data_IF_148726202560
#
_entry.id   IF_148726202560
#
_cell.length_a   1.000
_cell.length_b   1.000
_cell.length_c   1.000
_cell.angle_alpha   90.00
_cell.angle_beta   90.00
_cell.angle_gamma   90.00
#
_symmetry.space_group_name_H-M   'P 1'
#
loop_
_entity.id
_entity.type
_entity.pdbx_description
1 polymer ?
#
# COMPACT_ATOMS: atom_id res chain seq x y z
N UNK A 1 6.38 32.35 8.59
CA UNK A 1 5.24 32.26 8.43
C UNK A 1 4.81 31.94 6.82
N UNK A 2 4.39 30.84 6.78
CA UNK A 2 3.60 30.35 5.30
C UNK A 2 2.31 30.86 5.46
N UNK A 3 2.14 31.91 4.76
CA UNK A 3 0.80 32.88 4.16
C UNK A 3 0.20 32.15 2.99
N UNK A 4 0.22 30.86 2.85
CA UNK A 4 -0.53 29.74 1.80
C UNK A 4 -1.95 30.14 2.75
N UNK A 5 -2.58 28.84 1.99
CA UNK A 5 -3.82 28.20 1.91
C UNK A 5 -4.28 26.91 2.03
N UNK A 6 -3.74 26.26 3.12
CA UNK A 6 -3.49 24.81 2.95
C UNK A 6 -3.80 24.18 1.66
N UNK A 7 -4.93 24.34 1.42
CA UNK A 7 -5.83 24.20 0.49
C UNK A 7 -5.86 23.85 -0.92
N UNK A 8 -4.64 24.87 -1.34
CA UNK A 8 -4.12 24.94 -2.83
C UNK A 8 -2.92 23.91 -2.72
N UNK A 9 -1.81 23.74 -1.75
CA UNK A 9 -0.75 22.70 -1.55
C UNK A 9 -1.10 21.39 -1.64
N UNK A 10 -2.61 21.39 -1.03
CA UNK A 10 -3.04 19.80 -1.32
C UNK A 10 -3.46 19.72 -2.49
N UNK A 11 -4.05 20.81 -3.30
CA UNK A 11 -4.71 19.98 -4.14
C UNK A 11 -3.63 20.01 -5.21
N UNK A 12 -2.37 20.80 -5.64
CA UNK A 12 -1.27 20.49 -6.18
C UNK A 12 -0.57 19.38 -6.09
N UNK A 13 -0.18 18.84 -4.75
CA UNK A 13 0.20 17.80 -4.49
C UNK A 13 -0.78 16.49 -4.64
N UNK A 14 -1.96 16.52 -4.57
CA UNK A 14 -2.68 15.44 -4.72
C UNK A 14 -2.92 15.35 -6.93
N UNK A 15 -2.71 16.51 -7.53
CA UNK A 15 -2.94 16.66 -9.01
C UNK A 15 -1.16 15.96 -9.21
N UNK A 16 -0.07 16.04 -8.44
CA UNK A 16 1.17 15.28 -8.77
C UNK A 16 0.88 13.83 -8.01
N UNK A 17 -0.48 13.46 -7.72
CA UNK A 17 -0.01 11.74 -7.52
C UNK A 17 -0.05 11.81 -5.98
N UNK A 18 0.35 12.74 -4.95
CA UNK A 18 0.85 12.29 -3.74
C UNK A 18 -0.68 11.40 -2.85
N UNK A 19 -0.28 10.64 -1.96
CA UNK A 19 -0.84 9.89 -0.98
C UNK A 19 -1.24 11.19 0.29
N UNK A 20 -2.66 10.92 0.77
CA UNK A 20 -2.85 11.81 1.76
C UNK A 20 -2.01 11.91 3.06
N UNK A 21 -0.89 10.57 3.46
CA UNK A 21 0.00 10.62 3.95
C UNK A 21 1.19 11.14 3.74
N UNK A 22 1.94 11.66 2.79
CA UNK A 22 2.66 12.02 2.09
C UNK A 22 2.55 13.90 2.37
N UNK A 23 1.34 14.23 2.10
CA UNK A 23 0.24 15.46 1.75
C UNK A 23 0.33 15.82 3.10
N UNK A 24 0.08 14.91 4.33
CA UNK A 24 0.05 15.44 5.53
C UNK A 24 1.48 15.79 6.20
N UNK A 25 2.71 15.03 5.86
CA UNK A 25 3.82 15.05 6.54
C UNK A 25 4.68 16.64 5.86
N UNK A 26 4.32 16.96 4.56
CA UNK A 26 4.57 17.72 3.80
C UNK A 26 4.28 19.08 4.52
N UNK A 27 3.01 19.14 5.00
CA UNK A 27 2.39 20.39 5.52
C UNK A 27 2.38 20.71 6.81
N UNK A 28 3.14 19.06 7.78
CA UNK A 28 3.53 19.07 8.59
C UNK A 28 5.02 20.07 8.97
N UNK A 29 5.83 19.65 8.29
CA UNK A 29 6.79 20.23 7.55
C UNK A 29 7.07 21.91 7.38
N UNK A 30 5.73 22.43 6.66
CA UNK A 30 5.54 23.38 6.29
C UNK A 30 5.07 24.22 7.29
N UNK A 31 4.98 23.73 8.58
CA UNK A 31 4.00 24.22 10.31
C UNK A 31 2.83 24.55 10.00
N UNK A 32 2.08 23.81 9.00
CA UNK A 32 0.44 24.07 9.32
C UNK A 32 0.41 22.93 10.70
N UNK A 33 -0.88 23.12 11.13
CA UNK A 33 -1.32 22.49 12.40
C UNK A 33 -2.30 21.15 11.44
N UNK A 34 -2.43 20.03 12.50
CA UNK A 34 -2.98 18.99 12.07
C UNK A 34 -4.50 19.20 11.39
N UNK A 35 -5.32 20.33 12.45
CA UNK A 35 -6.73 20.42 12.08
C UNK A 35 -6.62 21.40 10.58
N UNK A 36 -5.95 22.17 10.70
CA UNK A 36 -6.10 23.22 8.98
C UNK A 36 -5.54 22.03 7.98
N UNK A 37 -4.94 21.40 8.02
CA UNK A 37 -4.57 20.23 7.43
C UNK A 37 -6.08 19.45 6.77
N UNK A 38 -6.54 18.55 8.07
CA UNK A 38 -7.47 17.97 8.17
C UNK A 38 -8.90 18.64 7.31
N UNK A 39 -9.06 19.85 7.45
CA UNK A 39 -10.31 20.82 7.12
C UNK A 39 -10.00 21.14 6.02
N UNK A 40 -8.48 21.03 5.00
CA UNK A 40 -8.16 22.16 4.06
C UNK A 40 -8.22 20.40 2.95
N UNK A 41 -8.20 19.56 3.41
CA UNK A 41 -7.68 18.02 2.59
C UNK A 41 -9.28 17.35 2.25
N UNK A 42 -10.56 17.62 3.30
CA UNK A 42 -12.04 17.68 3.05
C UNK A 42 -12.46 18.61 2.18
N UNK A 43 -11.88 20.10 2.19
CA UNK A 43 -12.39 20.75 1.43
C UNK A 43 -11.65 20.20 0.24
N UNK A 44 -10.47 19.87 0.17
CA UNK A 44 -10.07 19.54 -1.37
C UNK A 44 -10.70 18.64 -2.28
N UNK A 45 -11.01 17.45 -1.52
CA UNK A 45 -11.92 16.29 -1.79
C UNK A 45 -12.87 16.92 -2.29
N UNK A 46 -13.63 17.62 -1.68
CA UNK A 46 -15.03 18.20 -1.84
C UNK A 46 -14.98 18.89 -3.11
N UNK A 47 -13.97 20.04 -3.51
CA UNK A 47 -14.03 20.76 -4.57
C UNK A 47 -13.61 19.78 -5.50
N UNK A 48 -12.93 19.26 -5.56
CA UNK A 48 -12.20 18.13 -6.54
C UNK A 48 -13.75 17.31 -7.61
N UNK A 49 -14.80 16.71 -6.14
CA UNK A 49 -16.26 16.07 -6.74
C UNK A 49 -16.74 17.36 -7.47
N UNK A 50 -16.64 18.39 -7.31
CA UNK A 50 -17.61 19.21 -7.69
C UNK A 50 -16.87 20.06 -9.31
N UNK A 51 -15.66 20.38 -9.23
CA UNK A 51 -14.89 21.05 -10.31
C UNK A 51 -15.05 19.63 -11.75
N UNK A 52 -14.79 18.22 -10.95
CA UNK A 52 -14.41 17.04 -11.95
C UNK A 52 -15.68 16.83 -12.11
N UNK A 53 -16.27 17.08 -13.03
CA UNK A 53 -17.65 16.45 -13.83
C UNK A 53 -17.43 14.65 -13.87
N UNK A 54 -17.32 14.42 -12.54
CA UNK A 54 -17.60 12.55 -12.95
C UNK A 54 -18.77 12.72 -11.65
N UNK A 55 -19.90 12.16 -11.91
CA UNK A 55 -20.89 11.45 -11.20
C UNK A 55 -20.52 10.63 -9.98
N UNK A 56 -21.18 11.36 -8.65
CA UNK A 56 -20.80 10.73 -7.46
C UNK A 56 -21.34 9.11 -7.13
N UNK A 57 -20.15 8.16 -7.49
CA UNK A 57 -20.39 7.18 -7.24
C UNK A 57 -21.08 6.98 -5.57
N UNK A 58 -22.47 6.47 -5.68
CA UNK A 58 -23.26 5.65 -4.22
C UNK A 58 -22.55 4.75 -3.93
N UNK A 59 -21.75 4.91 -2.62
CA UNK A 59 -20.88 3.75 -2.20
C UNK A 59 -20.55 4.01 -1.13
N UNK A 60 -20.92 4.60 0.30
CA UNK A 60 -20.57 4.48 1.71
C UNK A 60 -20.51 6.07 1.98
N UNK A 61 -21.48 6.52 2.79
CA UNK A 61 -21.19 7.64 3.81
C UNK A 61 -19.99 7.45 5.01
N UNK A 62 -18.79 8.25 5.15
CA UNK A 62 -18.17 8.04 6.13
C UNK A 62 -18.74 7.97 7.45
N UNK A 63 -19.25 8.30 8.50
CA UNK A 63 -19.95 7.61 9.76
C UNK A 63 -19.13 9.40 10.24
N UNK A 64 -19.87 10.37 10.22
CA UNK A 64 -19.54 11.70 11.39
C UNK A 64 -19.84 11.53 12.81
N UNK A 65 -18.58 10.72 12.94
CA UNK A 65 -18.23 10.62 14.89
C UNK A 65 -18.00 12.00 15.30
N UNK A 66 -19.10 12.39 16.40
CA UNK A 66 -19.36 13.47 16.77
C UNK A 66 -18.27 13.83 18.31
N UNK A 67 -17.18 14.21 18.32
CA UNK A 67 -16.32 14.50 19.14
C UNK A 67 -16.59 15.73 19.78
N UNK A 68 -17.07 15.77 21.30
CA UNK A 68 -16.74 16.86 21.59
C UNK A 68 -15.32 17.80 21.66
N UNK A 69 -15.92 19.16 21.16
CA UNK A 69 -14.50 20.14 21.98
C UNK A 69 -14.43 20.36 22.73
N UNK A 70 -13.22 20.01 24.06
CA UNK A 70 -12.98 21.23 25.11
C UNK A 70 -13.33 22.65 24.07
N UNK A 71 -13.87 23.61 24.80
CA UNK A 71 -14.23 25.15 24.86
C UNK A 71 -12.60 25.67 25.51
N UNK A 72 -12.08 26.09 25.02
CA UNK A 72 -10.58 26.30 25.14
C UNK A 72 -10.77 27.92 25.24
N UNK A 73 -10.90 28.49 26.43
CA UNK A 73 -11.29 30.42 26.66
C UNK A 73 -10.13 30.93 26.18
N UNK A 74 -10.73 31.71 25.06
CA UNK A 74 -9.64 33.21 24.85
C UNK A 74 -10.06 34.56 25.01
N UNK A 75 -9.29 34.87 26.14
CA UNK A 75 -9.24 36.26 26.75
C UNK A 75 -8.97 37.55 24.88
N UNK A 76 -10.09 38.15 25.03
CA UNK A 76 -9.19 40.00 25.09
C UNK A 76 -10.10 40.59 25.39
N UNK A 77 -10.19 41.83 25.90
CA UNK A 77 -10.13 43.29 26.18
C UNK A 77 -11.91 43.28 25.71
N UNK A 78 -12.40 44.04 26.94
CA UNK A 78 -12.83 45.15 27.11
C UNK A 78 -13.49 46.12 28.09
N UNK A 79 -12.53 47.18 29.39
CA UNK A 79 -13.24 47.68 30.49
C UNK A 79 -14.02 48.57 30.66
N UNK A 80 -14.82 48.74 31.84
CA UNK A 80 -15.05 49.92 31.90
C UNK A 80 -16.75 50.09 33.05
N UNK A 81 -15.97 50.14 33.96
CA UNK A 81 -17.54 50.67 35.03
C UNK A 81 -18.26 50.03 36.24
N UNK A 82 -18.11 50.69 37.57
CA UNK A 82 -18.43 50.68 38.91
C UNK A 82 -19.70 49.78 39.40
N UNK A 83 -19.70 49.61 40.26
CA UNK A 83 -20.88 49.15 41.05
C UNK A 83 -21.35 50.50 42.67
N UNK A 84 -21.99 50.07 43.25
CA UNK A 84 -23.38 49.30 43.85
C UNK A 84 -24.78 49.57 43.19
N UNK A 85 -26.02 50.00 44.07
CA UNK A 85 -25.65 50.32 45.76
C UNK A 85 -26.73 49.52 46.19
N UNK A 86 -28.20 50.38 46.74
CA UNK A 86 -28.38 49.76 47.55
C UNK A 86 -30.65 50.18 47.20
N UNK A 87 -31.52 50.19 47.69
CA UNK A 87 -32.22 49.58 49.08
C UNK A 87 -33.32 48.82 49.40
N UNK A 88 -33.87 48.40 50.38
CA UNK A 88 -34.88 47.51 51.22
C UNK A 88 -35.82 48.60 50.47
N UNK A 89 -36.91 47.62 50.35
CA UNK A 89 -38.47 47.75 51.07
C UNK A 89 -38.91 46.70 51.98
N UNK A 90 -39.23 46.26 53.02
CA UNK A 90 -40.35 45.85 53.85
C UNK A 90 -41.33 46.50 54.04
N UNK A 91 -42.32 44.80 53.61
CA UNK A 91 -43.78 45.01 54.10
C UNK A 91 -44.21 44.01 55.29
N UNK A 92 -44.78 44.23 56.45
CA UNK A 92 -45.09 42.77 57.49
C UNK A 92 -46.27 42.95 57.96
N UNK A 93 -46.50 41.62 57.18
CA UNK A 93 -48.10 40.74 57.50
C UNK A 93 -47.43 39.25 58.64
N UNK A 94 -48.56 39.36 59.46
CA UNK A 94 -48.04 38.44 60.65
C UNK A 94 -48.76 37.24 60.42
N UNK A 95 -47.90 36.28 61.52
CA UNK A 95 -48.64 35.13 61.70
C UNK A 95 -49.26 33.89 60.85
N UNK A 96 -48.66 32.80 60.63
CA UNK A 96 -48.90 31.49 61.28
C UNK A 96 -47.46 30.74 61.66
N UNK A 97 -47.58 30.06 62.50
CA UNK A 97 -46.04 29.42 62.57
C UNK A 97 -46.53 27.60 62.20
N UNK A 98 -46.02 27.42 60.92
CA UNK A 98 -46.02 26.34 60.29
C UNK A 98 -44.65 25.82 60.09
N UNK A 99 -43.79 25.30 60.46
CA UNK A 99 -42.14 24.91 59.20
C UNK A 99 -42.65 24.23 58.44
N UNK A 100 -42.52 24.26 56.80
CA UNK A 100 -42.44 23.75 55.99
C UNK A 100 -41.19 22.35 57.13
N UNK A 101 -42.08 21.23 56.40
CA UNK A 101 -40.82 20.23 56.66
C UNK A 101 -39.96 20.01 55.64
N UNK A 102 -38.88 20.12 55.42
CA UNK A 102 -37.85 20.09 54.60
C UNK A 102 -38.10 18.52 53.77
N UNK A 103 -38.65 18.57 52.87
CA UNK A 103 -38.43 17.21 52.07
C UNK A 103 -37.69 16.25 51.48
N UNK A 104 -37.41 15.55 52.76
CA UNK A 104 -35.83 15.22 52.66
C UNK A 104 -36.01 13.52 51.88
N UNK A 105 -37.01 13.49 50.85
CA UNK A 105 -37.48 12.63 49.49
C UNK A 105 -36.50 13.20 48.57
N UNK A 106 -35.96 14.83 48.64
CA UNK A 106 -35.33 14.97 47.32
C UNK A 106 -33.51 14.81 47.67
N UNK A 107 -32.87 14.37 49.03
CA UNK A 107 -31.58 14.26 48.75
C UNK A 107 -31.51 12.56 48.84
N UNK A 108 -32.59 11.71 49.32
CA UNK A 108 -32.64 10.52 49.04
C UNK A 108 -32.56 9.80 47.72
N UNK A 109 -33.46 10.28 46.76
CA UNK A 109 -33.10 10.15 45.40
C UNK A 109 -32.34 10.51 44.89
N UNK A 110 -31.09 12.06 45.18
CA UNK A 110 -30.07 12.38 44.31
C UNK A 110 -29.20 11.42 45.07
N UNK A 111 -28.89 10.72 46.26
CA UNK A 111 -27.97 10.19 46.62
C UNK A 111 -27.95 8.88 45.58
N UNK A 112 -28.72 8.48 45.66
CA UNK A 112 -29.43 6.79 44.51
C UNK A 112 -29.35 7.44 43.60
N UNK A 113 -28.86 8.28 42.72
CA UNK A 113 -28.80 8.76 41.12
C UNK A 113 -27.15 8.73 41.54
N UNK A 114 -26.45 9.24 42.06
CA UNK A 114 -25.58 9.16 42.73
C UNK A 114 -24.30 8.08 42.15
N UNK A 115 -25.01 6.96 43.47
CA UNK A 115 -24.61 5.88 43.62
C UNK A 115 -24.65 4.81 42.57
N UNK A 116 -25.93 4.90 41.73
CA UNK A 116 -26.00 4.40 40.26
C UNK A 116 -25.11 5.14 38.97
N UNK A 117 -24.77 6.18 39.29
CA UNK A 117 -24.02 6.67 38.33
C UNK A 117 -22.38 6.26 38.65
N UNK A 118 -22.15 6.37 40.04
CA UNK A 118 -20.63 5.91 40.29
C UNK A 118 -20.85 4.30 39.97
N UNK A 119 -21.60 3.39 40.19
CA UNK A 119 -21.75 2.01 40.12
C UNK A 119 -21.61 2.06 38.15
N UNK A 120 -22.72 2.76 37.55
CA UNK A 120 -22.32 2.79 36.17
C UNK A 120 -20.96 2.97 35.66
N UNK A 121 -20.37 4.15 36.42
CA UNK A 121 -19.31 4.86 35.66
C UNK A 121 -18.51 3.54 35.90
N UNK A 122 -17.91 2.80 37.27
CA UNK A 122 -16.76 2.15 37.56
C UNK A 122 -16.67 0.87 36.57
N UNK A 123 -18.76 -0.18 35.95
CA UNK A 123 -18.48 -0.52 35.21
C UNK A 123 -17.95 -0.46 34.01
N UNK A 124 -18.49 0.49 33.51
CA UNK A 124 -18.01 1.20 31.75
C UNK A 124 -16.19 1.44 32.11
N UNK A 125 -16.08 1.74 33.28
CA UNK A 125 -14.30 2.12 33.26
C UNK A 125 -13.56 1.00 32.70
N UNK A 126 -14.30 -0.59 33.76
CA UNK A 126 -13.61 -1.74 33.52
C UNK A 126 -13.47 -2.11 32.21
N UNK A 127 -15.06 -2.16 31.83
CA UNK A 127 -15.23 -2.26 30.64
C UNK A 127 -14.14 -1.83 28.83
N UNK A 128 -13.98 -0.03 29.41
CA UNK A 128 -12.98 0.62 28.85
C UNK A 128 -11.44 0.30 29.19
N UNK A 129 -11.05 0.33 30.04
CA UNK A 129 -9.68 -0.44 30.35
C UNK A 129 -9.49 -1.91 30.09
N UNK A 130 -10.66 -2.70 30.09
CA UNK A 130 -10.67 -4.01 29.11
C UNK A 130 -10.51 -3.97 27.95
N UNK A 131 -11.42 -3.23 27.23
CA UNK A 131 -10.91 -3.03 25.95
C UNK A 131 -9.31 -2.07 25.30
N UNK A 132 -9.14 -1.63 26.25
CA UNK A 132 -7.91 -0.99 25.70
C UNK A 132 -6.70 -1.90 26.09
N UNK A 133 -7.00 -2.84 27.19
CA UNK A 133 -6.00 -3.89 27.04
C UNK A 133 -5.49 -4.90 25.71
N UNK A 134 -6.90 -5.25 25.52
CA UNK A 134 -7.24 -5.98 23.69
C UNK A 134 -6.65 -4.75 22.58
N UNK A 135 -6.95 -3.70 22.48
CA UNK A 135 -5.92 -3.09 21.28
C UNK A 135 -4.48 -2.56 21.80
N UNK A 136 -3.96 -2.78 22.96
CA UNK A 136 -2.43 -2.87 23.06
C UNK A 136 -1.66 -4.27 23.31
N UNK A 137 -2.66 -5.49 23.44
CA UNK A 137 -2.36 -6.67 22.93
C UNK A 137 -2.56 -7.21 21.13
N UNK A 138 -3.71 -6.01 20.55
CA UNK A 138 -3.39 -6.48 19.10
C UNK A 138 -2.10 -5.63 18.48
N UNK A 139 -1.40 -4.49 19.40
CA UNK A 139 -0.48 -3.56 18.72
C UNK A 139 0.60 -4.68 18.84
N UNK A 140 0.41 -4.84 19.91
CA UNK A 140 1.95 -5.95 20.08
C UNK A 140 1.91 -7.18 19.03
N UNK A 141 1.13 -7.49 18.98
CA UNK A 141 1.20 -8.73 17.75
C UNK A 141 1.01 -8.01 16.42
N UNK A 142 0.61 -7.09 15.85
CA UNK A 142 0.77 -6.57 14.73
C UNK A 142 2.10 -5.77 14.77
N UNK A 143 3.20 -5.35 15.57
CA UNK A 143 4.28 -5.06 15.52
C UNK A 143 5.20 -5.80 15.58
N UNK A 144 5.11 -6.99 16.27
CA UNK A 144 6.00 -8.63 16.11
C UNK A 144 5.34 -8.82 14.71
N UNK A 145 4.18 -8.69 14.04
CA UNK A 145 4.44 -9.43 12.72
C UNK A 145 4.61 -8.62 11.42
N UNK A 146 4.82 -7.13 11.44
CA UNK A 146 5.00 -6.01 10.94
C UNK A 146 7.47 -6.43 10.96
N UNK A 147 7.63 -6.88 12.07
CA UNK A 147 9.00 -7.34 12.31
C UNK A 147 9.32 -8.54 11.69
N UNK A 148 8.85 -9.75 11.76
CA UNK A 148 8.57 -10.77 10.90
C UNK A 148 8.40 -10.42 9.56
N UNK A 149 7.66 -10.05 8.70
CA UNK A 149 7.47 -9.31 7.70
C UNK A 149 8.68 -8.85 7.29
N UNK A 150 9.48 -7.82 8.14
CA UNK A 150 10.79 -7.10 7.62
C UNK A 150 11.68 -7.78 7.29
N UNK A 151 11.94 -8.96 7.99
CA UNK A 151 12.80 -10.29 8.10
C UNK A 151 12.59 -10.50 6.96
N UNK A 152 11.79 -11.24 6.97
CA UNK A 152 11.07 -12.32 5.63
C UNK A 152 11.49 -11.41 4.50
N UNK A 153 11.07 -10.02 3.99
CA UNK A 153 11.12 -9.15 3.06
C UNK A 153 13.16 -9.26 2.81
N UNK A 154 14.07 -8.79 3.81
CA UNK A 154 14.96 -8.88 3.65
C UNK A 154 15.37 -10.21 3.13
N UNK A 155 15.12 -11.31 3.71
CA UNK A 155 16.16 -12.60 3.15
C UNK A 155 15.09 -13.03 1.50
N UNK A 156 13.79 -12.48 1.63
CA UNK A 156 13.69 -12.58 -0.06
C UNK A 156 14.49 -11.88 -1.15
N UNK A 157 14.98 -10.48 -0.66
CA UNK A 157 15.67 -9.85 -1.35
C UNK A 157 17.00 -10.60 -1.93
N UNK A 158 17.72 -11.10 -0.52
CA UNK A 158 18.67 -11.43 -0.88
C UNK A 158 18.72 -12.78 -1.54
N UNK A 159 17.95 -13.95 -1.41
CA UNK A 159 17.57 -14.83 -2.41
C UNK A 159 17.40 -14.44 -3.39
N UNK A 160 16.19 -13.45 -3.84
CA UNK A 160 16.40 -12.93 -5.56
C UNK A 160 18.01 -12.16 -6.03
N UNK A 161 18.76 -11.63 -5.27
CA UNK A 161 20.00 -11.11 -5.71
C UNK A 161 20.99 -12.31 -6.17
N UNK A 162 20.69 -13.66 -5.00
CA UNK A 162 21.26 -15.10 -5.69
C UNK A 162 20.98 -15.69 -6.77
N UNK A 163 19.28 -15.90 -6.75
CA UNK A 163 18.98 -16.45 -7.90
C UNK A 163 19.09 -15.45 -9.25
N UNK A 164 19.51 -14.06 -9.48
CA UNK A 164 19.81 -13.60 -10.18
C UNK A 164 21.17 -13.49 -10.58
N UNK A 165 22.16 -14.08 -9.67
CA UNK A 165 23.31 -14.53 -9.82
C UNK A 165 23.83 -15.63 -10.64
N UNK A 166 22.53 -16.96 -9.76
CA UNK A 166 22.68 -18.07 -10.47
C UNK A 166 22.22 -18.19 -11.82
N UNK A 167 21.28 -17.53 -12.19
CA UNK A 167 20.65 -17.27 -13.29
C UNK A 167 21.99 -16.39 -14.27
N UNK A 168 22.22 -15.61 -14.31
CA UNK A 168 23.54 -14.94 -14.84
C UNK A 168 24.73 -15.43 -15.16
N UNK A 169 25.27 -16.21 -14.15
CA UNK A 169 26.04 -17.57 -14.53
C UNK A 169 25.68 -18.36 -15.21
N UNK A 170 24.19 -19.17 -14.95
CA UNK A 170 23.86 -20.12 -16.13
C UNK A 170 23.76 -19.58 -17.36
N UNK A 171 23.17 -18.47 -18.00
CA UNK A 171 23.38 -17.93 -19.31
C UNK A 171 24.23 -17.81 -19.45
N UNK A 172 25.64 -17.31 -18.70
CA UNK A 172 26.93 -17.42 -19.41
C UNK A 172 27.88 -18.31 -19.93
N UNK A 173 26.88 -19.91 -19.32
CA UNK A 173 27.73 -21.19 -19.38
C UNK A 173 26.90 -21.29 -20.71
N UNK A 174 25.21 -21.09 -20.38
CA UNK A 174 24.95 -21.66 -22.42
C UNK A 174 25.27 -20.87 -23.67
N UNK A 175 25.80 -19.59 -23.19
CA UNK A 175 26.62 -18.51 -24.25
C UNK A 175 27.97 -19.34 -24.54
N UNK A 176 29.29 -19.84 -23.21
CA UNK A 176 30.01 -20.63 -23.76
C UNK A 176 29.77 -21.95 -24.37
N UNK A 177 28.58 -22.51 -24.12
CA UNK A 177 28.13 -24.12 -24.48
C UNK A 177 27.53 -24.28 -26.54
N UNK A 178 26.87 -22.75 -26.58
CA UNK A 178 26.40 -22.15 -27.82
C UNK A 178 27.70 -21.90 -28.96
N UNK A 179 28.66 -20.57 -28.49
CA UNK A 179 29.74 -20.65 -29.03
C UNK A 179 30.83 -22.16 -28.82
N UNK A 180 30.94 -23.29 -28.24
CA UNK A 180 31.58 -24.25 -28.39
C UNK A 180 30.85 -25.48 -29.70
N UNK A 181 29.39 -25.33 -29.65
CA UNK A 181 28.83 -25.64 -30.62
C UNK A 181 28.60 -25.27 -31.83
N UNK A 182 28.77 -24.27 -31.95
CA UNK A 182 28.88 -23.07 -32.85
C UNK A 182 30.57 -23.93 -33.42
N UNK A 183 31.59 -23.71 -32.85
CA UNK A 183 33.01 -24.11 -33.50
C UNK A 183 32.74 -25.55 -33.56
N UNK A 184 32.28 -26.11 -33.34
CA UNK A 184 32.42 -27.73 -33.64
C UNK A 184 31.19 -27.70 -34.93
N UNK A 185 29.92 -27.54 -34.96
CA UNK A 185 28.97 -26.95 -36.35
C UNK A 185 30.24 -26.64 -37.49
N UNK A 186 30.86 -25.45 -37.13
CA UNK A 186 32.01 -25.11 -38.23
C UNK A 186 33.04 -26.04 -38.63
N UNK A 187 33.52 -26.88 -37.89
CA UNK A 187 34.14 -28.46 -37.78
C UNK A 187 33.73 -29.04 -38.56
N UNK A 188 32.46 -29.72 -37.99
CA UNK A 188 31.79 -30.11 -39.27
C UNK A 188 31.43 -29.97 -40.42
N UNK A 189 31.05 -29.08 -40.80
CA UNK A 189 30.66 -28.09 -41.85
C UNK A 189 32.25 -28.33 -43.19
N UNK A 190 33.41 -27.90 -42.58
CA UNK A 190 34.49 -28.08 -42.98
C UNK A 190 34.88 -29.63 -42.97
N UNK A 191 34.53 -30.39 -42.61
CA UNK A 191 34.55 -31.71 -42.89
C UNK A 191 33.70 -32.21 -44.01
N UNK A 192 32.26 -32.04 -43.86
CA UNK A 192 30.77 -31.98 -44.91
C UNK A 192 31.90 -31.79 -46.33
N UNK A 193 32.68 -30.23 -46.31
CA UNK A 193 32.88 -29.74 -47.56
C UNK A 193 34.16 -30.05 -48.49
N UNK A 194 34.90 -31.05 -47.64
CA UNK A 194 35.55 -32.20 -47.84
C UNK A 194 35.02 -33.35 -48.33
N UNK A 195 34.40 -34.10 -47.53
CA UNK A 195 34.29 -35.46 -47.86
C UNK A 195 32.35 -35.49 -48.80
N UNK A 196 32.07 -34.35 -49.07
CA UNK A 196 30.70 -34.52 -50.51
C UNK A 196 31.25 -34.57 -51.96
N UNK A 197 32.64 -33.61 -52.30
CA UNK A 197 33.32 -34.00 -53.40
C UNK A 197 33.82 -35.21 -53.50
N UNK A 198 34.63 -35.94 -52.73
CA UNK A 198 35.15 -37.18 -52.38
C UNK A 198 33.98 -38.02 -52.98
N UNK A 199 33.15 -37.82 -51.99
CA UNK A 199 31.46 -38.88 -52.20
C UNK A 199 31.12 -38.85 -53.76
N UNK A 200 31.03 -37.34 -54.13
CA UNK A 200 31.15 -37.76 -55.56
C UNK A 200 32.16 -38.15 -56.61
N UNK A 201 33.28 -37.71 -56.46
CA UNK A 201 34.42 -38.58 -57.35
C UNK A 201 33.91 -40.12 -57.20
N UNK A 202 33.95 -40.77 -55.77
CA UNK A 202 34.05 -42.55 -55.58
C UNK A 202 32.65 -42.85 -56.49
N UNK A 203 31.56 -42.12 -56.21
CA UNK A 203 30.48 -42.25 -57.02
C UNK A 203 30.26 -42.49 -58.64
N UNK A 204 31.09 -41.35 -58.81
CA UNK A 204 31.44 -41.20 -60.41
C UNK A 204 32.26 -41.83 -60.96
N UNK A 205 33.32 -42.63 -59.74
CA UNK A 205 34.14 -43.83 -60.51
C UNK A 205 33.47 -44.90 -60.47
N UNK A 206 32.78 -45.48 -59.88
CA UNK A 206 31.65 -46.45 -59.40
C UNK A 206 30.92 -46.94 -60.55
N UNK A 207 30.83 -45.96 -61.47
CA UNK A 207 29.45 -45.58 -62.34
C UNK A 207 30.32 -45.92 -63.29
N UNK A 208 31.28 -45.75 -63.83
CA UNK A 208 32.00 -45.48 -64.61
C UNK A 208 32.87 -46.83 -64.74
N UNK A 209 33.05 -47.87 -63.52
CA UNK A 209 33.32 -49.15 -63.70
C UNK A 209 32.34 -49.98 -64.02
N UNK A 210 30.83 -49.88 -63.29
CA UNK A 210 29.60 -50.48 -63.59
C UNK A 210 29.40 -49.99 -65.23
N UNK A 211 29.73 -49.36 -65.65
CA UNK A 211 29.24 -49.15 -67.37
C UNK A 211 30.56 -49.77 -68.15
N UNK A 212 31.64 -50.53 -67.66
CA UNK A 212 32.92 -50.30 -68.48
C UNK A 212 32.76 -51.79 -68.33
N UNK A 213 32.23 -52.53 -66.98
CA UNK A 213 31.94 -53.98 -67.11
C UNK A 213 30.37 -54.04 -68.15
N UNK A 214 29.85 -53.12 -67.90
CA UNK A 214 28.16 -54.02 -68.75
C UNK A 214 28.76 -53.66 -69.94
N UNK A 215 29.68 -52.64 -70.79
CA UNK A 215 30.17 -52.36 -71.84
C UNK A 215 31.04 -54.24 -72.36
N UNK A 216 32.16 -54.28 -71.93
CA UNK A 216 32.76 -55.14 -71.60
C UNK A 216 32.33 -56.61 -71.71
N UNK A 217 31.21 -57.05 -70.97
CA UNK A 217 30.06 -58.00 -71.24
C UNK A 217 28.98 -58.13 -72.35
N UNK A 218 28.62 -57.00 -73.12
CA UNK A 218 27.98 -56.90 -74.12
C UNK A 218 28.87 -57.47 -75.52
N UNK A 219 30.78 -56.84 -75.35
CA UNK A 219 31.67 -56.89 -76.21
C UNK A 219 31.81 -58.01 -76.20
N UNK A 220 31.99 -58.91 -75.66
CA UNK A 220 32.49 -60.62 -74.90
C UNK A 220 31.16 -61.38 -75.59
N UNK A 221 30.02 -61.14 -75.81
CA UNK A 221 28.88 -61.72 -76.18
C UNK A 221 28.57 -61.22 -77.58
N UNK A 222 29.38 -60.53 -78.38
CA UNK A 222 29.66 -60.35 -79.42
C UNK A 222 30.47 -61.05 -80.41
N UNK A 223 31.81 -61.33 -79.49
CA UNK A 223 32.79 -62.33 -80.22
C UNK A 223 32.34 -63.97 -80.26
N UNK A 224 31.05 -64.45 -78.95
CA UNK A 224 30.81 -65.25 -79.17
C UNK A 224 30.04 -65.84 -79.99
N UNK A 225 29.15 -64.77 -80.92
CA UNK A 225 28.20 -65.30 -81.68
C UNK A 225 28.84 -65.03 -83.21
N UNK A 226 30.02 -64.81 -83.65
CA UNK A 226 30.65 -64.95 -84.70
C UNK A 226 32.00 -65.97 -84.81
N UNK A 227 31.47 -67.23 -84.55
CA UNK A 227 32.57 -68.47 -85.61
C UNK A 227 31.50 -69.45 -85.11
#
# INVERSE_FOLDING_TARGET
>A
MASGSPMNDIMEMKQRGLSNNEIIQNLQRQGYSNTQIFDAMSQADTKIAVEGNMQPISGGQPPRQSYPMPQQESELDQEIFTPPPMEEERQQQSSNYQAPQQDTSFDENQVKVEELVEAVIEEKWEELVKDVNKIVDWKNKVESRVSEMEVTLAGLRENFSDLQRAILSKVNDYDKHIQEVGSEIQAMEKVFSKVLPRFTENINELSSIAEKLKKGKNENKKGAGSS
#
